data_IF_817861762116
#
_entry.id   IF_817861762116
#
_cell.length_a   1.000
_cell.length_b   1.000
_cell.length_c   1.000
_cell.angle_alpha   90.00
_cell.angle_beta   90.00
_cell.angle_gamma   90.00
#
_symmetry.space_group_name_H-M   'P 1'
#
loop_
_entity.id
_entity.type
_entity.pdbx_description
1 polymer ?
#
# COMPACT_ATOMS: atom_id res chain seq x y z
N UNK A 1 -12.42 -14.73 27.22
CA UNK A 1 -11.74 -13.46 27.84
C UNK A 1 -10.32 -13.74 27.85
N UNK A 2 -9.95 -13.30 26.69
CA UNK A 2 -8.39 -12.57 26.57
C UNK A 2 -8.54 -11.64 24.89
N UNK A 3 -9.63 -10.36 25.34
CA UNK A 3 -9.37 -9.76 24.00
C UNK A 3 -7.95 -9.01 23.97
N UNK A 4 -7.37 -9.06 23.38
CA UNK A 4 -5.97 -8.54 23.38
C UNK A 4 -6.25 -7.17 21.99
N UNK A 5 -6.32 -5.90 23.16
CA UNK A 5 -6.45 -4.47 22.68
C UNK A 5 -5.84 -4.56 21.46
N UNK A 6 -6.78 -4.51 20.34
CA UNK A 6 -6.67 -3.26 19.32
C UNK A 6 -6.42 -1.77 19.54
N UNK A 7 -5.08 -1.51 19.19
CA UNK A 7 -5.18 -0.49 19.41
C UNK A 7 -6.39 0.98 18.53
N UNK A 8 -6.80 1.32 19.08
CA UNK A 8 -7.92 1.95 18.80
C UNK A 8 -7.31 3.45 18.24
N UNK A 9 -7.00 2.94 16.78
CA UNK A 9 -6.77 4.32 15.74
C UNK A 9 -6.50 3.64 14.77
N UNK A 10 -7.87 3.82 14.39
CA UNK A 10 -8.83 3.58 12.31
C UNK A 10 -7.42 3.85 11.45
N UNK A 11 -6.22 3.09 11.93
CA UNK A 11 -5.06 3.26 10.98
C UNK A 11 -4.27 2.39 11.06
N UNK A 12 -3.37 1.93 9.84
CA UNK A 12 -2.27 0.83 9.21
C UNK A 12 -0.77 1.35 9.53
N UNK A 13 0.25 1.09 10.24
CA UNK A 13 1.81 1.33 9.75
C UNK A 13 1.63 -0.07 8.66
N UNK A 14 1.96 0.86 7.30
CA UNK A 14 2.70 -0.49 6.36
C UNK A 14 4.17 -0.01 6.02
N UNK A 15 4.61 -0.86 5.22
CA UNK A 15 6.07 -0.57 4.74
C UNK A 15 5.71 0.73 3.10
N UNK A 16 6.57 1.19 2.85
CA UNK A 16 6.43 2.42 1.42
C UNK A 16 6.82 1.17 0.77
N UNK A 17 6.20 1.15 -0.36
CA UNK A 17 5.63 0.26 -1.45
C UNK A 17 6.11 0.92 -2.62
N UNK A 18 7.68 1.57 -2.57
CA UNK A 18 8.40 2.43 -3.56
C UNK A 18 9.10 1.23 -4.44
N UNK A 19 9.59 2.09 -5.25
CA UNK A 19 10.58 0.96 -6.31
C UNK A 19 11.70 0.62 -5.45
N UNK A 20 12.65 1.24 -4.30
CA UNK A 20 13.43 1.13 -3.87
C UNK A 20 13.56 -0.44 -3.17
N UNK A 21 14.14 -1.03 -3.22
CA UNK A 21 14.00 -2.72 -2.79
C UNK A 21 14.72 -2.22 -1.25
N UNK A 22 15.72 -1.48 -1.18
CA UNK A 22 16.38 -1.25 -0.16
C UNK A 22 15.51 -0.01 1.10
N UNK A 23 14.28 0.53 0.70
CA UNK A 23 13.70 1.26 1.41
C UNK A 23 12.85 0.44 2.58
N UNK A 24 12.67 0.91 4.05
CA UNK A 24 12.23 0.27 5.27
C UNK A 24 11.76 1.49 6.14
N UNK A 25 11.19 2.59 5.09
CA UNK A 25 10.31 3.03 5.75
C UNK A 25 9.11 3.30 5.83
N UNK A 26 8.49 2.99 6.95
CA UNK A 26 6.79 2.91 7.37
C UNK A 26 6.13 4.21 7.15
N UNK A 27 4.78 3.98 6.96
CA UNK A 27 3.52 4.74 6.33
C UNK A 27 2.62 4.58 7.94
N UNK A 28 2.12 5.47 8.32
CA UNK A 28 0.89 5.14 9.04
C UNK A 28 -0.70 5.77 7.72
N UNK A 29 -1.24 5.29 7.53
CA UNK A 29 -2.27 5.51 6.50
C UNK A 29 -3.85 4.97 7.54
N UNK A 30 -4.70 5.70 7.02
CA UNK A 30 -6.16 5.08 7.56
C UNK A 30 -6.45 4.19 6.84
N UNK A 31 -7.28 3.14 7.85
CA UNK A 31 -7.89 2.31 7.18
C UNK A 31 -8.33 2.44 5.92
N UNK A 32 -9.80 3.17 5.84
CA UNK A 32 -10.52 3.25 5.24
C UNK A 32 -9.38 3.48 3.36
N UNK A 33 -8.29 4.49 3.22
CA UNK A 33 -7.34 4.47 2.70
C UNK A 33 -6.70 3.30 2.00
N UNK A 34 -6.43 2.75 3.10
CA UNK A 34 -5.77 1.37 2.52
C UNK A 34 -6.36 0.02 1.94
N UNK A 35 -7.99 0.40 2.69
CA UNK A 35 -8.74 -0.66 1.84
C UNK A 35 -8.83 -0.47 0.56
N UNK A 36 -9.19 0.95 0.19
CA UNK A 36 -9.38 1.91 -1.25
C UNK A 36 -7.92 1.39 -1.87
N UNK A 37 -7.31 1.60 -1.99
CA UNK A 37 -6.00 1.54 -2.41
C UNK A 37 -6.03 0.12 -2.92
N UNK A 38 -5.93 -0.90 -1.66
CA UNK A 38 -5.72 -2.14 -2.18
C UNK A 38 -6.68 -3.20 -2.86
N UNK A 39 -7.99 -1.96 -3.44
CA UNK A 39 -8.95 -2.75 -4.31
C UNK A 39 -8.47 -2.35 -5.59
N UNK A 40 -8.00 -1.43 -5.54
CA UNK A 40 -6.91 -1.88 -7.23
C UNK A 40 -5.79 -2.17 -6.63
N UNK A 41 -5.57 -2.69 -8.01
CA UNK A 41 -3.62 -3.20 -8.16
C UNK A 41 -2.85 -2.26 -8.68
N UNK A 42 -2.98 -1.33 -9.27
CA UNK A 42 -2.52 -0.30 -9.90
C UNK A 42 -1.80 0.50 -9.24
N UNK A 43 -3.04 0.55 -8.14
CA UNK A 43 -2.40 1.70 -6.87
C UNK A 43 -1.45 1.49 -6.20
N UNK A 44 -0.66 2.28 -5.27
CA UNK A 44 0.58 2.01 -4.20
C UNK A 44 0.53 2.99 -2.75
N UNK A 45 1.18 2.86 -2.15
CA UNK A 45 1.32 3.95 -1.49
C UNK A 45 2.54 3.92 -0.84
N UNK A 46 2.88 5.26 -1.01
CA UNK A 46 4.57 5.50 -1.02
C UNK A 46 4.43 6.59 0.23
N UNK A 47 6.02 6.64 0.91
CA UNK A 47 6.30 8.12 1.66
C UNK A 47 6.36 9.37 0.52
N UNK A 48 5.86 10.54 0.99
CA UNK A 48 5.77 11.70 0.47
C UNK A 48 6.94 11.78 0.10
N UNK A 49 7.39 12.09 -1.23
CA UNK A 49 9.14 12.16 -1.49
C UNK A 49 9.25 11.12 -2.14
N UNK A 50 9.10 9.67 -2.53
CA UNK A 50 9.25 8.68 -2.72
C UNK A 50 8.39 8.17 -4.27
N UNK A 51 7.75 9.36 -4.58
CA UNK A 51 7.31 8.60 -5.82
C UNK A 51 7.90 9.00 -7.13
N UNK A 52 8.36 8.34 -8.01
CA UNK A 52 9.08 8.53 -9.17
C UNK A 52 8.24 9.27 -10.37
N UNK A 53 8.29 10.38 -11.04
CA UNK A 53 7.18 10.59 -12.00
C UNK A 53 7.16 10.20 -13.17
N UNK A 54 8.40 9.55 -13.26
CA UNK A 54 8.93 9.08 -14.99
C UNK A 54 8.20 7.54 -14.64
N UNK A 55 7.46 7.02 -13.86
CA UNK A 55 7.14 5.60 -13.93
C UNK A 55 5.67 5.90 -13.41
N UNK A 56 5.23 6.60 -12.22
CA UNK A 56 4.15 6.52 -11.32
C UNK A 56 3.50 7.99 -11.60
N UNK A 57 2.24 7.97 -11.78
CA UNK A 57 1.56 9.15 -11.80
C UNK A 57 0.46 9.58 -10.28
N UNK A 58 1.08 10.33 -9.50
CA UNK A 58 0.37 11.16 -8.52
C UNK A 58 -0.61 11.00 -8.09
N UNK A 59 -1.42 10.36 -7.72
CA UNK A 59 -3.43 10.87 -7.19
C UNK A 59 -3.60 11.13 -6.64
N UNK A 60 -3.18 11.19 -5.07
CA UNK A 60 -3.65 11.83 -4.02
C UNK A 60 -2.52 12.39 -3.14
N UNK A 61 -2.57 12.95 -2.96
CA UNK A 61 -0.98 13.95 -1.63
C UNK A 61 -1.62 14.38 -0.49
N UNK A 62 -0.84 13.26 1.05
CA UNK A 62 -1.05 13.30 1.91
C UNK A 62 0.05 13.78 2.64
N UNK A 63 0.22 14.20 4.02
CA UNK A 63 1.47 15.08 4.58
C UNK A 63 2.30 14.24 4.66
N UNK A 64 1.70 12.72 5.21
CA UNK A 64 3.18 11.65 5.20
C UNK A 64 3.46 10.87 4.42
N UNK A 65 2.22 10.71 3.13
CA UNK A 65 2.36 9.54 1.96
C UNK A 65 1.73 10.62 0.65
N UNK A 66 1.90 9.48 0.10
CA UNK A 66 1.23 9.90 -1.78
C UNK A 66 0.23 8.56 -1.95
N UNK A 67 0.06 8.18 -3.10
CA UNK A 67 -1.00 7.43 -2.95
C UNK A 67 -0.63 7.89 -5.04
N UNK A 68 -0.68 6.78 -5.60
CA UNK A 68 0.17 6.60 -7.17
C UNK A 68 -0.36 5.27 -8.03
N UNK A 69 -0.52 6.00 -9.11
CA UNK A 69 -1.18 4.46 -9.89
C UNK A 69 0.37 4.50 -10.94
N UNK A 70 0.25 3.59 -11.21
CA UNK A 70 1.13 2.76 -11.80
C UNK A 70 0.69 2.32 -13.69
N UNK A 71 0.97 2.65 -14.31
CA UNK A 71 0.40 2.65 -15.75
C UNK A 71 0.85 1.33 -16.59
N UNK A 72 0.38 0.79 -16.39
CA UNK A 72 0.87 -0.32 -17.15
C UNK A 72 1.93 -1.31 -17.87
N UNK A 73 3.34 -1.55 -17.63
CA UNK A 73 3.40 -3.22 -18.00
C UNK A 73 3.87 -3.97 -17.17
N UNK A 74 4.23 -3.80 -15.79
CA UNK A 74 4.35 -4.94 -14.62
C UNK A 74 3.54 -5.10 -13.74
N UNK A 75 2.36 -4.89 -13.70
CA UNK A 75 1.43 -5.13 -12.80
C UNK A 75 0.95 -6.42 -12.76
N UNK A 76 0.63 -6.96 -13.87
CA UNK A 76 0.42 -8.84 -14.08
C UNK A 76 1.13 -9.71 -13.18
N UNK A 77 2.64 -9.11 -13.03
CA UNK A 77 3.71 -10.23 -12.68
C UNK A 77 3.91 -10.15 -11.25
N UNK A 78 3.59 -8.80 -10.22
CA UNK A 78 3.94 -8.85 -8.98
C UNK A 78 2.88 -8.99 -7.90
N UNK A 79 1.32 -8.79 -8.56
CA UNK A 79 -0.08 -9.41 -7.83
C UNK A 79 -0.04 -10.45 -7.65
N UNK A 80 0.33 -11.51 -8.30
CA UNK A 80 0.21 -13.04 -8.07
C UNK A 80 0.53 -13.58 -6.72
N UNK A 81 1.61 -12.89 -6.70
CA UNK A 81 2.30 -13.65 -5.15
C UNK A 81 2.06 -12.99 -3.74
N UNK A 82 1.35 -11.90 -3.62
CA UNK A 82 1.34 -10.86 -2.17
C UNK A 82 -0.53 -11.10 -2.07
N UNK A 83 -1.32 -12.06 -2.36
CA UNK A 83 -2.28 -12.23 -2.20
C UNK A 83 -2.54 -13.06 -1.08
N UNK A 84 -2.86 -12.91 0.26
CA UNK A 84 -3.13 -13.88 1.12
C UNK A 84 -3.96 -14.35 1.55
N UNK A 85 -5.56 -14.34 0.32
CA UNK A 85 -6.57 -14.47 0.30
C UNK A 85 -6.64 -15.73 -0.22
N UNK A 86 -5.86 -16.70 -0.71
CA UNK A 86 -6.65 -17.72 -1.26
C UNK A 86 -5.77 -19.34 -0.36
N UNK A 87 -6.27 -19.16 1.03
CA UNK A 87 -6.74 -20.02 1.75
C UNK A 87 -7.81 -20.14 2.42
N UNK A 88 -8.83 -21.11 2.53
CA UNK A 88 -8.43 -22.64 2.22
C UNK A 88 -10.03 -23.16 2.41
N UNK A 89 -10.33 -23.72 1.19
CA UNK A 89 -12.19 -24.44 1.50
C UNK A 89 -11.75 -25.96 0.68
N UNK A 90 -11.01 -26.76 1.02
CA UNK A 90 -11.24 -28.01 0.84
C UNK A 90 -11.21 -28.91 2.08
#
# INVERSE_FOLDING_TARGET
>A
MNETFASVTGSFDIFCECGDRSCTERITVPKAVYERVRRDSTQFLLRAGHEDPKFEDVIETHEDYVIVEKEGVEVESVAKKTDPRRSDDG
#
